data_IF_832136932628
#
_entry.id   IF_832136932628
#
_cell.length_a   1.000
_cell.length_b   1.000
_cell.length_c   1.000
_cell.angle_alpha   90.00
_cell.angle_beta   90.00
_cell.angle_gamma   90.00
#
_symmetry.space_group_name_H-M   'P 1'
#
loop_
_entity.id
_entity.type
_entity.pdbx_description
1 polymer ?
#
# COMPACT_ATOMS: atom_id res chain seq x y z
N UNK A 1 -2.64 29.15 3.37
CA UNK A 1 -1.89 27.44 3.98
C UNK A 1 -3.89 27.05 3.92
N UNK A 2 -3.92 25.88 3.00
CA UNK A 2 -4.93 24.84 3.39
C UNK A 2 -4.68 24.69 4.61
N UNK A 3 -5.49 24.27 5.43
CA UNK A 3 -5.65 23.44 6.78
C UNK A 3 -6.31 22.42 6.47
N UNK A 4 -5.99 21.52 6.21
CA UNK A 4 -6.47 20.11 5.97
C UNK A 4 -6.93 19.36 7.27
N UNK A 5 -7.83 19.05 7.68
CA UNK A 5 -8.61 18.19 8.64
C UNK A 5 -8.23 16.70 8.27
N UNK A 6 -6.95 16.01 8.76
CA UNK A 6 -5.99 14.64 8.40
C UNK A 6 -7.78 13.57 8.56
N UNK A 7 -8.62 13.64 8.95
CA UNK A 7 -9.50 12.49 9.39
C UNK A 7 -10.22 12.71 7.58
N UNK A 8 -11.01 13.69 7.17
CA UNK A 8 -11.71 14.19 6.29
C UNK A 8 -11.11 13.84 5.14
N UNK A 9 -9.57 14.26 4.73
CA UNK A 9 -8.83 14.01 3.87
C UNK A 9 -8.55 12.91 3.68
N UNK A 10 -7.95 12.12 5.05
CA UNK A 10 -7.71 10.56 4.74
C UNK A 10 -8.85 9.84 4.14
N UNK A 11 -10.08 9.52 4.47
CA UNK A 11 -10.78 9.19 3.70
C UNK A 11 -11.16 9.58 2.78
N UNK A 12 -11.77 10.40 2.05
CA UNK A 12 -11.32 10.99 0.76
C UNK A 12 -10.33 10.25 -0.15
N UNK A 13 -9.06 10.11 0.46
CA UNK A 13 -8.27 9.65 -0.13
C UNK A 13 -8.27 8.02 -0.43
N UNK A 14 -8.59 7.55 0.39
CA UNK A 14 -9.05 6.04 0.49
C UNK A 14 -10.13 5.86 -0.38
N UNK A 15 -11.15 6.60 -0.40
CA UNK A 15 -12.51 6.78 -1.33
C UNK A 15 -11.95 6.47 -2.76
N UNK A 16 -10.70 7.81 -2.99
CA UNK A 16 -10.82 7.55 -4.18
C UNK A 16 -10.14 6.26 -4.64
N UNK A 17 -9.14 5.67 -4.15
CA UNK A 17 -8.42 4.49 -4.10
C UNK A 17 -9.49 3.79 -4.23
N UNK A 18 -10.55 3.22 -4.21
CA UNK A 18 -11.84 2.27 -3.87
C UNK A 18 -12.25 2.90 -5.33
N UNK A 19 -12.69 4.03 -5.49
CA UNK A 19 -13.16 4.64 -6.82
C UNK A 19 -12.65 3.49 -8.25
N UNK A 20 -11.53 4.15 -7.60
CA UNK A 20 -10.06 4.10 -9.07
C UNK A 20 -9.97 2.42 -9.62
N UNK A 21 -10.26 1.72 -8.07
CA UNK A 21 -10.09 0.02 -8.65
C UNK A 21 -11.24 -0.31 -9.43
N UNK A 22 -12.72 0.59 -8.76
CA UNK A 22 -13.86 0.02 -9.37
C UNK A 22 -14.15 0.14 -10.77
N UNK A 23 -13.64 1.35 -11.05
CA UNK A 23 -13.31 2.25 -12.26
C UNK A 23 -12.56 1.23 -13.26
N UNK A 24 -11.45 0.43 -12.75
CA UNK A 24 -10.64 0.11 -13.66
C UNK A 24 -11.13 -1.62 -13.76
N UNK A 25 -11.90 -2.14 -13.05
CA UNK A 25 -12.75 -3.48 -12.70
C UNK A 25 -13.78 -3.09 -14.11
N UNK A 26 -13.88 -1.64 -14.23
CA UNK A 26 -15.56 -1.39 -14.95
C UNK A 26 -16.89 -1.81 -14.51
N UNK A 27 -16.97 -1.96 -13.04
CA UNK A 27 -17.98 -2.15 -12.45
C UNK A 27 -18.98 -1.29 -11.86
N UNK A 28 -20.31 -0.98 -12.13
CA UNK A 28 -20.73 -0.33 -11.63
C UNK A 28 -20.89 -0.48 -10.09
N UNK A 29 -21.63 0.89 -9.20
CA UNK A 29 -21.52 0.99 -7.74
C UNK A 29 -21.99 -0.57 -7.18
N UNK A 30 -23.58 -0.56 -7.70
CA UNK A 30 -24.36 -1.99 -7.36
C UNK A 30 -23.60 -3.13 -7.78
N UNK A 31 -22.67 -3.61 -8.73
CA UNK A 31 -22.27 -4.57 -8.90
C UNK A 31 -21.06 -4.67 -8.33
N UNK A 32 -19.63 -3.74 -7.58
CA UNK A 32 -19.20 -3.50 -6.77
C UNK A 32 -19.41 -4.15 -5.50
N UNK A 33 -20.42 -3.44 -4.95
CA UNK A 33 -21.29 -3.28 -3.43
C UNK A 33 -21.35 -4.86 -3.14
N UNK A 34 -22.34 -5.79 -4.35
CA UNK A 34 -22.20 -7.08 -4.63
C UNK A 34 -21.38 -7.67 -4.38
N UNK A 35 -20.52 -7.68 -5.16
CA UNK A 35 -19.09 -8.28 -4.88
C UNK A 35 -18.00 -8.48 -3.69
N UNK A 36 -18.28 -7.34 -3.15
CA UNK A 36 -17.78 -6.75 -2.08
C UNK A 36 -18.22 -7.05 -0.53
N UNK A 37 -19.63 -7.07 -0.46
CA UNK A 37 -20.27 -7.71 0.45
C UNK A 37 -20.66 -6.22 1.10
N UNK A 38 -20.79 -5.41 1.01
CA UNK A 38 -21.48 -3.81 1.59
C UNK A 38 -22.73 -3.15 0.57
N UNK A 39 -22.97 -2.02 1.19
CA UNK A 39 -24.44 -2.16 0.69
C UNK A 39 -23.65 -0.36 -0.70
N UNK A 40 -24.38 -0.30 -0.98
CA UNK A 40 -24.39 0.65 -2.44
C UNK A 40 -24.20 1.96 -1.93
N UNK A 41 -25.18 2.67 -1.10
CA UNK A 41 -25.31 3.80 -0.06
C UNK A 41 -23.88 4.04 0.80
N UNK A 42 -23.31 2.80 1.26
CA UNK A 42 -22.07 2.74 1.74
C UNK A 42 -20.97 3.12 1.28
N UNK A 43 -21.10 2.15 0.22
CA UNK A 43 -19.93 2.94 -1.22
C UNK A 43 -19.88 3.79 -1.70
N UNK A 44 -21.23 4.70 -1.92
CA UNK A 44 -20.97 6.00 -2.37
C UNK A 44 -20.53 6.92 -1.41
N UNK A 45 -20.74 7.08 0.07
CA UNK A 45 -20.52 7.63 1.05
C UNK A 45 -19.34 7.84 0.99
N UNK A 46 -18.48 6.48 1.32
CA UNK A 46 -16.94 6.21 1.15
C UNK A 46 -16.44 6.84 0.27
N UNK A 47 -16.93 6.70 -1.32
CA UNK A 47 -16.00 7.50 -2.63
C UNK A 47 -16.25 8.31 -2.53
N UNK A 48 -16.85 9.25 -2.13
CA UNK A 48 -16.97 10.96 -2.02
C UNK A 48 -16.28 11.08 -0.26
N UNK A 49 -15.75 10.44 0.42
CA UNK A 49 -14.98 10.79 1.55
C UNK A 49 -15.78 10.85 2.67
N UNK A 50 -17.45 10.68 2.61
CA UNK A 50 -18.19 11.03 3.93
C UNK A 50 -18.44 10.48 4.85
N UNK A 51 -17.28 8.84 4.42
CA UNK A 51 -17.70 7.85 5.74
C UNK A 51 -16.13 7.01 5.54
N UNK A 52 -15.62 6.71 6.39
CA UNK A 52 -14.83 5.86 6.88
C UNK A 52 -14.70 4.79 6.57
N UNK A 53 -13.72 3.58 6.51
CA UNK A 53 -13.82 2.16 6.24
C UNK A 53 -13.77 1.52 7.18
N UNK A 54 -14.10 0.10 7.68
CA UNK A 54 -13.69 -0.27 9.04
C UNK A 54 -12.76 -0.99 8.90
N UNK A 55 -12.19 -1.84 9.41
CA UNK A 55 -10.92 -2.80 9.28
C UNK A 55 -11.51 -4.01 9.00
N UNK A 56 -12.75 -4.30 9.19
CA UNK A 56 -13.86 -5.54 8.36
C UNK A 56 -14.23 -5.18 6.98
N UNK A 57 -14.71 -3.74 6.38
CA UNK A 57 -14.73 -3.66 5.36
C UNK A 57 -13.24 -3.55 4.25
N UNK A 58 -12.51 -3.28 4.74
CA UNK A 58 -11.24 -3.38 4.84
C UNK A 58 -10.86 -4.72 4.18
N UNK A 59 -10.78 -5.62 5.28
CA UNK A 59 -10.71 -6.81 5.06
C UNK A 59 -11.72 -7.53 3.89
N UNK A 60 -12.79 -7.64 3.36
CA UNK A 60 -13.77 -7.96 2.45
C UNK A 60 -12.96 -7.51 1.28
N UNK A 61 -12.41 -5.97 1.45
CA UNK A 61 -12.22 -5.52 -0.50
C UNK A 61 -10.93 -6.17 -0.72
N UNK A 62 -10.10 -5.95 0.31
CA UNK A 62 -8.87 -6.73 -0.03
C UNK A 62 -9.26 -8.30 -0.56
N UNK A 63 -9.94 -9.13 0.53
CA UNK A 63 -10.08 -10.75 -0.28
C UNK A 63 -10.70 -10.86 -1.44
N UNK A 64 -12.01 -9.53 -1.79
CA UNK A 64 -13.04 -9.69 -2.66
C UNK A 64 -12.50 -9.42 -4.15
N UNK A 65 -11.52 -8.45 -4.02
CA UNK A 65 -10.58 -7.69 -4.85
C UNK A 65 -8.95 -8.70 -5.09
N UNK A 66 -8.85 -9.16 -4.02
CA UNK A 66 -7.23 -9.52 -4.51
C UNK A 66 -6.42 -8.48 -4.09
N UNK A 67 -6.39 -7.31 -3.54
CA UNK A 67 -5.82 -6.18 -3.15
C UNK A 67 -5.34 -5.93 -2.11
N UNK A 68 -4.01 -5.81 -1.71
CA UNK A 68 -3.42 -5.24 -0.56
C UNK A 68 -4.24 -4.24 0.21
N UNK A 69 -4.04 -4.20 1.36
CA UNK A 69 -4.44 -3.23 2.52
C UNK A 69 -3.33 -2.28 2.30
N UNK A 70 -1.88 -2.10 1.93
CA UNK A 70 -1.13 -1.41 1.52
C UNK A 70 -1.39 -0.26 0.74
N UNK A 71 -2.24 -1.07 -0.40
CA UNK A 71 -2.51 -0.04 -1.52
C UNK A 71 -3.77 0.78 -1.12
N UNK A 72 -4.88 0.30 -0.53
CA UNK A 72 -5.69 1.17 0.37
C UNK A 72 -5.36 2.15 1.12
N UNK A 73 -4.49 1.95 2.17
CA UNK A 73 -4.23 2.86 3.05
C UNK A 73 -2.85 3.77 2.90
N UNK A 74 -2.20 3.19 2.14
CA UNK A 74 -0.60 3.73 1.98
C UNK A 74 -0.61 4.10 0.52
N UNK A 75 -1.67 3.76 -0.43
CA UNK A 75 -1.52 3.84 -1.99
C UNK A 75 0.19 2.90 -2.56
N UNK A 76 0.32 2.20 -1.83
CA UNK A 76 1.82 1.49 -2.21
C UNK A 76 0.96 -0.20 -3.27
N UNK A 77 1.16 -0.08 -4.56
CA UNK A 77 1.40 -1.22 -5.17
C UNK A 77 2.32 -2.17 -4.86
N UNK A 78 2.34 -3.21 -4.60
CA UNK A 78 3.39 -4.62 -4.49
C UNK A 78 4.58 -4.26 -5.57
N UNK A 79 5.56 -3.89 -4.87
CA UNK A 79 7.00 -4.32 -5.99
C UNK A 79 7.26 -5.68 -6.31
N UNK A 80 7.18 -5.91 -7.65
CA UNK A 80 7.86 -7.22 -7.68
C UNK A 80 8.98 -7.81 -7.55
N UNK A 81 9.88 -6.81 -7.24
CA UNK A 81 11.28 -7.22 -6.83
C UNK A 81 11.40 -7.08 -5.34
N UNK A 82 10.89 -6.62 -4.39
CA UNK A 82 10.62 -6.61 -3.24
C UNK A 82 9.88 -7.62 -2.90
N UNK A 83 9.15 -8.41 -3.43
CA UNK A 83 7.96 -9.40 -3.45
C UNK A 83 8.78 -10.85 -3.56
N UNK A 84 10.06 -10.66 -4.65
CA UNK A 84 10.40 -11.33 -4.85
C UNK A 84 11.81 -11.79 -3.61
N UNK A 85 12.56 -11.09 -3.45
CA UNK A 85 13.54 -10.73 -2.26
C UNK A 85 12.88 -11.38 -1.11
N UNK A 86 11.54 -11.16 -0.86
CA UNK A 86 11.11 -11.29 0.53
C UNK A 86 10.52 -13.30 0.46
N UNK A 87 10.59 -13.34 -0.92
CA UNK A 87 10.69 -15.25 -1.01
C UNK A 87 11.72 -15.28 -0.87
N UNK A 88 12.62 -14.64 -1.33
CA UNK A 88 14.23 -15.46 -1.41
C UNK A 88 14.50 -15.91 0.25
N UNK A 89 14.18 -14.74 1.23
CA UNK A 89 14.73 -14.58 2.23
C UNK A 89 13.31 -15.92 3.25
N UNK A 90 12.54 -15.89 3.03
CA UNK A 90 11.48 -17.11 3.26
C UNK A 90 11.90 -18.33 3.16
N UNK A 91 12.29 -18.73 1.83
CA UNK A 91 13.43 -19.67 1.47
C UNK A 91 14.10 -20.36 2.27
N UNK A 92 15.09 -19.07 3.70
CA UNK A 92 15.86 -19.52 3.99
C UNK A 92 15.29 -20.15 5.69
N UNK A 93 16.40 -21.04 5.99
CA UNK A 93 16.09 -21.62 7.49
C UNK A 93 16.10 -20.02 8.36
N UNK A 94 15.89 -20.05 9.23
CA UNK A 94 15.88 -19.23 10.97
C UNK A 94 17.20 -18.25 10.96
N UNK A 95 18.06 -19.04 10.96
CA UNK A 95 19.49 -18.84 11.23
C UNK A 95 20.13 -18.35 9.99
N UNK A 96 20.16 -18.90 8.90
CA UNK A 96 20.33 -18.42 7.60
C UNK A 96 19.94 -17.03 7.55
N UNK A 97 18.37 -17.03 7.80
CA UNK A 97 17.71 -15.66 7.29
C UNK A 97 18.52 -14.42 8.19
N UNK A 98 18.47 -14.83 9.33
CA UNK A 98 18.74 -13.71 10.53
C UNK A 98 20.65 -13.17 9.63
N UNK A 99 21.43 -14.32 9.42
CA UNK A 99 22.57 -13.67 9.07
C UNK A 99 22.39 -12.65 7.41
N UNK A 100 21.52 -12.94 6.54
CA UNK A 100 21.03 -12.68 5.74
C UNK A 100 20.59 -10.96 6.33
N UNK A 101 19.86 -11.15 7.33
CA UNK A 101 18.97 -9.46 7.48
C UNK A 101 20.66 -8.86 8.13
N UNK A 102 21.60 -9.10 8.61
CA UNK A 102 22.47 -8.68 9.19
C UNK A 102 23.29 -8.34 8.24
N UNK A 103 23.37 -9.03 7.01
CA UNK A 103 24.40 -8.76 5.78
C UNK A 103 23.58 -7.17 5.27
N UNK A 104 22.09 -7.42 4.93
CA UNK A 104 21.50 -6.54 4.50
C UNK A 104 21.64 -5.11 5.62
N UNK A 105 21.37 -5.10 6.65
CA UNK A 105 21.60 -3.84 7.57
C UNK A 105 22.68 -2.99 7.00
N UNK A 106 23.94 -4.12 7.46
CA UNK A 106 25.26 -3.66 7.35
C UNK A 106 25.78 -2.80 5.95
N UNK A 107 25.25 -3.59 4.87
CA UNK A 107 25.26 -2.82 3.70
C UNK A 107 24.41 -1.46 3.36
N UNK A 108 22.95 -1.68 4.43
CA UNK A 108 22.51 -0.45 3.87
C UNK A 108 23.11 1.03 4.86
N UNK A 109 23.68 0.44 6.11
CA UNK A 109 24.41 1.39 7.22
C UNK A 109 25.59 2.12 6.56
N UNK A 110 26.29 1.15 5.27
CA UNK A 110 27.77 1.48 4.52
C UNK A 110 27.68 2.23 3.70
N UNK A 111 26.11 2.13 2.92
CA UNK A 111 25.91 2.84 1.78
C UNK A 111 25.18 4.16 2.29
N UNK A 112 24.82 4.87 3.50
CA UNK A 112 24.63 5.62 3.91
C UNK A 112 25.38 6.73 4.50
N UNK A 113 26.44 6.01 4.86
CA UNK A 113 27.39 6.56 5.27
C UNK A 113 28.46 6.77 4.20
N UNK A 114 28.58 6.43 2.94
CA UNK A 114 29.34 6.22 1.91
C UNK A 114 28.25 8.05 1.15
N UNK A 115 26.84 7.83 0.76
CA UNK A 115 26.22 9.13 0.40
C UNK A 115 26.63 10.25 1.17
N UNK A 116 26.70 10.20 2.42
CA UNK A 116 26.97 11.54 3.27
C UNK A 116 28.13 12.03 3.28
N UNK A 117 29.22 11.60 2.30
CA UNK A 117 30.65 11.92 1.90
C UNK A 117 30.30 12.31 0.76
N UNK A 118 29.50 11.88 -0.45
CA UNK A 118 29.35 12.16 -1.78
C UNK A 118 28.54 13.51 -1.78
N UNK A 119 28.98 14.50 -2.99
CA UNK A 119 29.11 15.63 -3.21
C UNK A 119 27.53 15.87 -4.00
N UNK A 120 26.62 16.05 -3.26
CA UNK A 120 25.21 16.28 -4.08
C UNK A 120 24.71 16.41 -5.61
N UNK A 121 26.16 16.55 -6.07
CA UNK A 121 26.08 16.45 -7.70
C UNK A 121 26.35 15.18 -8.40
N UNK A 122 26.92 14.33 -7.48
CA UNK A 122 27.26 12.86 -8.07
C UNK A 122 25.99 12.05 -7.17
N UNK A 123 24.78 11.98 -8.12
CA UNK A 123 23.75 11.04 -8.21
C UNK A 123 23.99 9.47 -8.43
N UNK A 124 24.02 8.43 -7.58
CA UNK A 124 24.29 7.20 -7.94
C UNK A 124 23.43 6.76 -8.98
N UNK A 125 23.72 6.42 -10.13
CA UNK A 125 22.72 5.66 -10.83
C UNK A 125 22.20 4.57 -10.92
N UNK A 126 20.52 4.70 -10.67
CA UNK A 126 20.01 3.24 -10.53
C UNK A 126 19.76 3.04 -11.73
#
# INVERSE_FOLDING_TARGET
>A
MIVLEPNKDFNLIVGLRIREIREALQMTRAEFSEKCDISESFLAAVESGKKSITSKTLFKLCTSLNVSADYFILGKDNDFKTDTALELLNSLDTFSRESAMQILNEYVIAINNSKSQIPVTQKPQT
#
